data_IF_789823365788
#
_entry.id   IF_789823365788
#
_cell.length_a   1.000
_cell.length_b   1.000
_cell.length_c   1.000
_cell.angle_alpha   90.00
_cell.angle_beta   90.00
_cell.angle_gamma   90.00
#
_symmetry.space_group_name_H-M   'P 1'
#
loop_
_entity.id
_entity.type
_entity.pdbx_description
1 polymer ?
#
# COMPACT_ATOMS: atom_id res chain seq x y z
N UNK A 1 8.39 -16.67 6.92
CA UNK A 1 7.43 -16.97 6.11
C UNK A 1 6.17 -16.19 5.62
N UNK A 2 5.92 -16.30 4.53
CA UNK A 2 4.58 -14.82 4.28
C UNK A 2 3.51 -15.18 4.78
N UNK A 3 3.23 -15.98 4.66
CA UNK A 3 1.79 -16.36 5.97
C UNK A 3 1.68 -15.79 7.05
N UNK A 4 3.00 -15.73 7.86
CA UNK A 4 2.94 -14.77 9.00
C UNK A 4 2.58 -13.20 8.38
N UNK A 5 3.57 -12.86 8.07
CA UNK A 5 3.18 -11.31 7.82
C UNK A 5 1.91 -11.04 6.88
N UNK A 6 1.19 -11.95 6.11
CA UNK A 6 -0.19 -12.27 6.15
C UNK A 6 -1.21 -11.90 7.37
N UNK A 7 -1.14 -12.87 8.16
CA UNK A 7 -1.62 -12.77 9.17
C UNK A 7 -1.24 -11.69 10.02
N UNK A 8 -0.44 -11.29 10.80
CA UNK A 8 0.01 -9.68 10.97
C UNK A 8 -0.86 -8.54 10.33
N UNK A 9 -0.57 -8.21 9.33
CA UNK A 9 -1.14 -6.97 8.47
C UNK A 9 -2.92 -7.40 8.75
N UNK A 10 -3.60 -8.87 8.37
CA UNK A 10 -4.74 -9.06 8.48
C UNK A 10 -5.11 -8.61 9.68
N UNK A 11 -5.07 -8.50 11.15
CA UNK A 11 -4.66 -8.24 12.19
C UNK A 11 -4.80 -6.86 12.49
N UNK A 12 -3.62 -6.35 12.21
CA UNK A 12 -3.54 -4.95 12.16
C UNK A 12 -4.89 -3.99 11.17
N UNK A 13 -5.38 -4.44 10.16
CA UNK A 13 -5.99 -4.12 9.58
C UNK A 13 -7.69 -4.11 10.74
N UNK A 14 -7.95 -5.39 11.27
CA UNK A 14 -8.63 -5.44 11.87
C UNK A 14 -8.75 -4.79 13.17
N UNK A 15 -7.78 -4.31 13.23
CA UNK A 15 -7.44 -3.19 14.84
C UNK A 15 -7.81 -1.85 14.40
N UNK A 16 -7.96 -1.62 13.34
CA UNK A 16 -7.92 -0.22 12.10
C UNK A 16 -6.82 0.66 12.71
N UNK A 17 -5.36 -0.37 12.50
CA UNK A 17 -4.02 0.32 12.81
C UNK A 17 -3.55 0.69 11.42
N UNK A 18 -3.89 2.08 10.74
CA UNK A 18 -3.43 2.13 10.23
C UNK A 18 -2.11 2.86 9.89
N UNK A 19 -1.77 3.37 10.98
CA UNK A 19 -0.28 4.20 10.83
C UNK A 19 0.62 2.70 10.97
N UNK A 20 0.39 1.47 11.77
CA UNK A 20 1.06 0.22 11.79
C UNK A 20 1.15 -0.28 10.31
N UNK A 21 0.17 -0.06 9.67
CA UNK A 21 0.30 -1.28 7.90
C UNK A 21 0.57 -0.16 7.41
N UNK A 22 0.29 1.24 7.23
CA UNK A 22 1.66 2.17 6.88
C UNK A 22 3.15 1.80 6.71
N UNK A 23 3.41 1.82 7.92
CA UNK A 23 5.29 1.55 8.79
C UNK A 23 5.23 0.25 8.30
N UNK A 24 4.41 -1.22 8.07
CA UNK A 24 4.79 -2.39 7.91
C UNK A 24 5.13 -2.54 6.38
N UNK A 25 4.41 -1.86 5.42
CA UNK A 25 4.50 -1.82 4.07
C UNK A 25 5.17 -1.19 3.82
N UNK A 26 6.06 0.28 4.57
CA UNK A 26 7.22 0.70 3.93
C UNK A 26 8.48 0.27 4.60
N UNK A 27 8.33 -0.68 5.85
CA UNK A 27 9.84 -1.00 5.55
C UNK A 27 9.74 -2.73 5.24
N UNK A 28 8.40 -3.12 5.09
CA UNK A 28 8.80 -4.43 4.33
C UNK A 28 9.43 -4.93 3.02
N UNK A 29 10.26 -5.88 3.21
CA UNK A 29 10.79 -6.77 2.09
C UNK A 29 9.65 -7.68 0.99
N UNK A 30 8.73 -7.46 -0.25
CA UNK A 30 7.90 -7.78 -0.72
C UNK A 30 8.53 -9.12 -1.79
N UNK A 31 9.94 -9.14 -1.93
CA UNK A 31 10.49 -9.82 -2.89
C UNK A 31 9.94 -10.83 -2.55
N UNK A 32 9.06 -12.01 -4.05
CA UNK A 32 8.54 -13.35 -4.06
C UNK A 32 7.35 -13.48 -3.04
N UNK A 33 6.36 -12.45 -2.15
CA UNK A 33 5.67 -12.41 -1.87
C UNK A 33 4.22 -11.84 -2.38
N UNK A 34 3.74 -12.57 -3.44
CA UNK A 34 2.71 -12.04 -4.22
C UNK A 34 1.19 -12.02 -3.20
N UNK A 35 1.00 -12.97 -2.50
CA UNK A 35 0.22 -12.81 -1.24
C UNK A 35 0.29 -11.61 -0.14
N UNK A 36 1.86 -11.38 0.50
CA UNK A 36 1.44 -10.72 0.82
C UNK A 36 1.29 -9.06 0.52
N UNK A 37 1.56 -8.78 -0.95
CA UNK A 37 1.48 -7.82 -1.54
C UNK A 37 -0.01 -7.13 -1.71
N UNK A 38 -0.93 -8.53 -2.16
CA UNK A 38 -2.57 -8.25 -2.65
C UNK A 38 -2.76 -8.08 -1.02
N UNK A 39 -2.98 -8.82 -0.02
CA UNK A 39 -3.16 -7.98 0.86
C UNK A 39 -2.92 -6.56 1.43
N UNK A 40 -1.70 -6.47 1.61
CA UNK A 40 -1.07 -5.11 1.93
C UNK A 40 -1.87 -3.92 0.77
N UNK A 41 -2.21 -4.01 -0.63
CA UNK A 41 -2.91 -3.20 -1.06
C UNK A 41 -4.08 -3.12 -0.36
N UNK A 42 -5.01 -4.52 -0.01
CA UNK A 42 -6.51 -4.07 0.18
C UNK A 42 -6.65 -3.44 2.14
N UNK A 43 -5.71 -3.75 2.58
CA UNK A 43 -5.54 -3.17 4.05
C UNK A 43 -5.16 -1.61 3.81
N UNK A 44 -4.20 -1.21 2.63
CA UNK A 44 -4.18 0.13 2.80
C UNK A 44 -5.12 0.96 2.46
N UNK A 45 -5.28 2.44 3.47
CA UNK A 45 -6.22 3.44 3.06
C UNK A 45 -6.19 4.50 1.71
N UNK A 46 -6.87 4.49 0.82
CA UNK A 46 -6.66 5.07 -0.47
C UNK A 46 -7.23 6.45 -0.36
N UNK A 47 -6.90 6.66 1.18
CA UNK A 47 -7.13 8.53 1.01
C UNK A 47 -6.15 9.53 0.46
N UNK A 48 -6.61 10.25 -0.21
CA UNK A 48 -5.44 11.35 -0.58
C UNK A 48 -4.46 12.10 0.85
N UNK A 49 -5.21 11.89 1.75
CA UNK A 49 -4.15 12.33 2.88
C UNK A 49 -3.94 11.07 3.66
N UNK A 50 -4.07 9.55 3.60
CA UNK A 50 -3.21 8.76 3.93
C UNK A 50 -1.74 8.70 2.55
N UNK A 51 -2.25 8.67 1.44
CA UNK A 51 -1.51 8.65 0.74
C UNK A 51 0.16 10.07 0.82
N UNK A 52 -0.45 11.21 0.96
CA UNK A 52 0.06 12.08 1.56
C UNK A 52 1.14 11.73 2.54
N UNK A 53 0.49 11.46 3.89
CA UNK A 53 1.43 11.05 4.98
C UNK A 53 2.18 9.80 5.04
N UNK A 54 1.72 8.88 4.08
CA UNK A 54 2.42 8.03 3.98
C UNK A 54 3.18 7.77 2.43
N UNK A 55 3.93 8.30 1.88
CA UNK A 55 3.98 8.41 0.40
C UNK A 55 4.71 7.51 0.06
N UNK A 56 6.08 6.73 0.88
CA UNK A 56 6.89 5.46 0.89
C UNK A 56 5.79 4.16 0.50
N UNK A 57 5.31 4.37 1.85
CA UNK A 57 4.20 2.64 1.14
C UNK A 57 3.49 2.86 0.20
N UNK A 58 2.96 4.06 -0.33
CA UNK A 58 1.83 4.60 -1.50
C UNK A 58 2.65 3.99 -2.55
N UNK A 59 4.10 4.88 -3.05
CA UNK A 59 5.09 4.58 -3.79
C UNK A 59 5.07 3.10 -3.72
N UNK A 60 6.12 2.66 -2.89
CA UNK A 60 6.08 1.05 -3.29
C UNK A 60 4.72 0.04 -3.58
N UNK A 61 3.18 0.43 -3.24
CA UNK A 61 2.88 -0.23 -3.65
C UNK A 61 1.83 -0.04 -4.94
N UNK A 62 2.36 1.33 -5.31
CA UNK A 62 2.22 1.30 -6.88
C UNK A 62 3.03 1.18 -7.84
N UNK A 63 3.96 0.44 -7.15
CA UNK A 63 5.30 0.02 -7.98
C UNK A 63 5.24 -1.74 -8.52
N UNK A 64 3.91 -2.52 -7.55
CA UNK A 64 3.78 -3.42 -7.59
C UNK A 64 2.71 -3.69 -8.99
N UNK A 65 3.14 -4.75 -9.18
CA UNK A 65 2.30 -5.82 -10.55
C UNK A 65 1.24 -6.51 -9.57
N UNK A 66 0.21 -5.95 -10.10
CA UNK A 66 -1.05 -7.09 -9.31
C UNK A 66 -1.86 -7.99 -10.46
N UNK A 67 -2.00 -9.15 -10.11
CA UNK A 67 -2.79 -10.08 -10.80
C UNK A 67 -4.20 -10.82 -10.34
N UNK A 68 -4.87 -10.06 -9.01
CA UNK A 68 -5.98 -10.26 -8.72
C UNK A 68 -7.07 -8.83 -9.47
N UNK A 69 -8.21 -8.95 -9.82
CA UNK A 69 -8.99 -7.81 -9.87
C UNK A 69 -8.94 -6.89 -9.10
N UNK A 70 -9.35 -6.78 -7.81
CA UNK A 70 -9.70 -6.05 -7.21
C UNK A 70 -8.49 -5.49 -6.96
N UNK A 71 -7.50 -5.83 -6.51
CA UNK A 71 -5.69 -4.91 -6.38
C UNK A 71 -5.06 -4.63 -7.58
N UNK A 72 -5.70 -5.01 -9.01
CA UNK A 72 -4.92 -4.14 -10.23
C UNK A 72 -5.82 -2.57 -9.84
N UNK A 73 -7.24 -2.43 -9.62
CA UNK A 73 -7.97 -1.60 -9.37
C UNK A 73 -7.59 -0.53 -8.28
N UNK A 74 -6.72 -1.19 -7.22
CA UNK A 74 -6.66 -0.11 -5.86
C UNK A 74 -5.30 0.24 -6.44
N UNK A 75 -4.00 -0.65 -6.74
CA UNK A 75 -2.77 -0.53 -7.22
C UNK A 75 -2.92 0.38 -8.20
N UNK A 76 -3.59 0.46 -9.02
CA UNK A 76 -3.72 1.94 -10.40
C UNK A 76 -4.42 3.21 -9.58
N UNK A 77 -5.33 3.08 -8.71
CA UNK A 77 -5.92 4.47 -7.77
C UNK A 77 -4.54 4.93 -7.02
N UNK A 78 -4.00 4.07 -5.91
CA UNK A 78 -3.01 4.46 -5.63
C UNK A 78 -1.62 5.34 -6.65
N UNK A 79 -1.40 4.35 -7.39
CA UNK A 79 -0.52 4.99 -8.59
C UNK A 79 -1.11 6.33 -8.77
N UNK A 80 -2.35 6.59 -9.51
CA UNK A 80 -2.79 7.57 -9.59
C UNK A 80 -3.10 8.98 -8.82
N UNK A 81 -2.83 8.76 -7.31
CA UNK A 81 -3.30 9.51 -6.08
C UNK A 81 -1.05 10.18 -5.81
N UNK A 82 -0.33 9.14 -6.25
CA UNK A 82 0.63 9.52 -5.96
C UNK A 82 1.40 10.56 -7.09
N UNK A 83 0.89 9.95 -8.29
CA UNK A 83 1.18 10.90 -9.45
C UNK A 83 0.56 12.36 -9.26
N UNK A 84 -0.56 12.10 -9.05
CA UNK A 84 -1.20 13.72 -8.25
C UNK A 84 -0.49 14.32 -7.75
N UNK A 85 -0.66 13.67 -6.60
CA UNK A 85 0.44 14.79 -5.50
C UNK A 85 2.21 15.19 -5.96
N UNK A 86 2.68 13.88 -6.93
CA UNK A 86 4.06 14.31 -7.33
C UNK A 86 4.34 15.70 -8.12
N UNK A 87 2.69 16.01 -9.09
CA UNK A 87 2.89 17.32 -9.61
C UNK A 87 2.27 18.48 -8.64
N UNK A 88 1.39 18.51 -8.34
CA UNK A 88 1.69 19.72 -7.05
C UNK A 88 2.44 19.78 -6.65
N UNK A 89 3.60 19.05 -5.78
CA UNK A 89 4.79 19.35 -5.36
C UNK A 89 5.78 20.26 -6.16
N UNK A 90 5.78 19.61 -8.05
CA UNK A 90 6.51 20.18 -8.61
C UNK A 90 5.92 21.73 -9.32
N UNK A 91 4.98 22.13 -8.87
CA UNK A 91 4.39 23.09 -8.74
C UNK A 91 4.54 24.18 -8.39
N UNK A 92 5.05 24.03 -7.33
CA UNK A 92 5.58 25.44 -6.01
C UNK A 92 7.19 25.14 -6.65
#
# INVERSE_FOLDING_TARGET
MEWELVKELVRLNNQGKTEEINKFVAETDFKDMDQLKSVAITCFSLTKENVAQNLEAAEKLASFEYTGFREMFRGGYVKDLVEQLRKEQSSD
#
